data_IF_999625041875
#
_entry.id   IF_999625041875
#
_cell.length_a   1.000
_cell.length_b   1.000
_cell.length_c   1.000
_cell.angle_alpha   90.00
_cell.angle_beta   90.00
_cell.angle_gamma   90.00
#
_symmetry.space_group_name_H-M   'P 1'
#
loop_
_entity.id
_entity.type
_entity.pdbx_description
1 polymer ?
#
# COMPACT_ATOMS: atom_id res chain seq x y z
N UNK A 1 -25.98 -20.10 -23.86
CA UNK A 1 -25.15 -20.04 -22.84
C UNK A 1 -24.59 -19.15 -21.74
N UNK A 2 -25.16 -18.88 -20.61
CA UNK A 2 -24.77 -17.65 -19.65
C UNK A 2 -23.79 -17.34 -19.82
N UNK A 3 -22.81 -16.41 -20.11
CA UNK A 3 -21.62 -16.40 -19.32
C UNK A 3 -21.35 -16.56 -18.05
N UNK A 4 -20.17 -16.91 -17.08
CA UNK A 4 -20.18 -17.02 -15.86
C UNK A 4 -20.13 -15.45 -15.02
N UNK A 5 -21.08 -15.41 -13.96
CA UNK A 5 -20.71 -14.24 -13.46
C UNK A 5 -19.77 -14.65 -12.88
N UNK A 6 -18.62 -13.73 -12.87
CA UNK A 6 -17.69 -13.41 -12.69
C UNK A 6 -17.70 -12.56 -11.14
N UNK A 7 -17.76 -14.01 -9.46
CA UNK A 7 -17.72 -13.42 -8.20
C UNK A 7 -17.43 -11.48 -7.98
N UNK A 8 -18.42 -11.16 -7.96
CA UNK A 8 -18.22 -9.87 -7.47
C UNK A 8 -17.50 -9.62 -5.87
N UNK A 9 -16.41 -8.86 -6.45
CA UNK A 9 -15.42 -8.75 -5.21
C UNK A 9 -16.02 -8.02 -4.25
N UNK A 10 -16.13 -9.25 -2.71
CA UNK A 10 -16.64 -9.05 -1.66
C UNK A 10 -15.81 -7.97 -1.05
N UNK A 11 -16.74 -6.92 -0.45
CA UNK A 11 -15.94 -6.11 0.78
C UNK A 11 -14.61 -6.73 1.56
N UNK A 12 -14.44 -7.76 1.68
CA UNK A 12 -13.55 -8.70 2.86
C UNK A 12 -12.14 -8.33 1.84
N UNK A 13 -12.41 -8.63 0.20
CA UNK A 13 -11.05 -8.97 -0.71
C UNK A 13 -10.69 -7.73 -0.64
N UNK A 14 -11.34 -6.16 -0.21
CA UNK A 14 -10.68 -5.06 -0.91
C UNK A 14 -10.24 -5.15 0.65
N UNK A 15 -10.93 -5.45 1.77
CA UNK A 15 -9.83 -5.15 2.93
C UNK A 15 -8.63 -5.66 2.79
N UNK A 16 -8.52 -7.14 2.76
CA UNK A 16 -7.24 -8.06 2.57
C UNK A 16 -6.39 -7.40 1.78
N UNK A 17 -6.96 -7.03 0.38
CA UNK A 17 -6.03 -6.17 -0.57
C UNK A 17 -5.00 -5.07 0.21
N UNK A 18 -5.64 -4.56 0.59
CA UNK A 18 -5.76 -3.12 1.94
C UNK A 18 -4.71 -3.33 2.65
N UNK A 19 -5.05 -4.01 3.38
CA UNK A 19 -4.36 -4.42 5.17
C UNK A 19 -2.97 -5.24 4.34
N UNK A 20 -2.80 -5.88 3.32
CA UNK A 20 -1.69 -6.98 3.13
C UNK A 20 -0.94 -5.21 2.12
N UNK A 21 -1.22 -4.70 1.46
CA UNK A 21 -0.75 -3.69 0.74
C UNK A 21 -0.07 -2.66 2.12
N UNK A 22 -0.85 -2.24 2.84
CA UNK A 22 -0.41 -1.02 3.88
C UNK A 22 0.48 -2.07 4.81
N UNK A 23 0.79 -3.52 5.29
CA UNK A 23 1.83 -3.59 6.18
C UNK A 23 3.00 -3.87 5.48
N UNK A 24 2.51 -4.15 3.83
CA UNK A 24 4.45 -4.30 3.22
C UNK A 24 4.78 -2.45 3.09
N UNK A 25 4.06 -1.39 2.85
CA UNK A 25 4.54 -0.11 2.60
C UNK A 25 4.58 0.18 4.08
N UNK A 26 4.42 0.05 4.81
CA UNK A 26 4.57 -0.21 6.60
C UNK A 26 6.21 -0.57 6.52
N UNK A 27 6.47 -2.03 6.79
CA UNK A 27 7.13 -2.68 6.66
C UNK A 27 8.71 -2.18 5.67
N UNK A 28 8.46 -1.62 4.62
CA UNK A 28 9.13 -0.78 3.83
C UNK A 28 9.97 0.71 4.19
N UNK A 29 8.66 1.35 4.81
CA UNK A 29 8.74 2.86 5.09
C UNK A 29 9.85 2.70 6.52
N UNK A 30 9.35 1.26 7.24
CA UNK A 30 10.42 1.32 8.38
C UNK A 30 12.24 0.98 8.18
N UNK A 31 12.13 0.20 7.21
CA UNK A 31 13.53 -0.14 6.59
C UNK A 31 14.30 1.02 5.95
N UNK A 32 13.46 1.46 5.13
CA UNK A 32 14.11 3.25 4.72
C UNK A 32 14.77 4.08 6.06
N UNK A 33 13.05 4.30 6.80
CA UNK A 33 13.37 5.55 7.70
C UNK A 33 14.58 4.52 8.60
N UNK A 34 15.19 3.43 8.63
CA UNK A 34 16.31 2.71 9.66
C UNK A 34 17.65 3.00 8.79
N UNK A 35 17.41 3.11 7.35
CA UNK A 35 18.54 3.66 6.61
C UNK A 35 18.49 4.90 6.23
N UNK A 36 17.56 5.91 6.89
CA UNK A 36 17.81 7.45 7.06
C UNK A 36 18.28 7.57 8.02
N UNK A 37 17.89 7.09 8.72
CA UNK A 37 18.26 7.46 10.33
C UNK A 37 19.51 8.09 10.73
N UNK A 38 20.43 7.93 10.39
CA UNK A 38 21.64 8.49 10.26
C UNK A 38 21.63 9.76 9.65
N UNK A 39 21.14 9.90 8.93
CA UNK A 39 21.13 11.53 8.40
C UNK A 39 19.78 12.28 8.48
N UNK A 40 19.10 11.53 9.66
CA UNK A 40 17.92 13.00 10.24
C UNK A 40 19.08 13.17 11.50
N UNK A 41 20.08 12.82 11.47
CA UNK A 41 20.76 14.16 12.81
C UNK A 41 21.20 15.11 12.73
N UNK A 42 19.78 16.35 12.95
CA UNK A 42 19.69 17.51 12.64
C UNK A 42 18.67 18.25 12.33
N UNK A 43 17.93 17.55 11.62
CA UNK A 43 16.54 18.06 11.07
C UNK A 43 15.92 18.58 12.14
N UNK A 44 15.09 19.54 12.15
CA UNK A 44 14.16 20.67 12.66
C UNK A 44 13.10 19.29 12.90
N UNK A 45 12.37 19.80 13.92
CA UNK A 45 11.33 19.15 14.77
C UNK A 45 10.19 19.25 13.71
N UNK A 46 9.87 19.70 12.97
CA UNK A 46 8.61 19.82 11.69
C UNK A 46 8.82 18.68 10.90
N UNK A 47 10.00 18.92 10.25
CA UNK A 47 10.68 17.49 9.53
C UNK A 47 10.63 16.47 10.23
N UNK A 48 10.66 15.96 11.21
CA UNK A 48 11.34 14.34 11.99
C UNK A 48 8.97 14.36 12.01
N UNK A 49 8.62 15.28 12.26
CA UNK A 49 7.10 14.79 12.72
C UNK A 49 6.29 14.38 11.71
N UNK A 50 6.80 15.00 9.61
CA UNK A 50 6.73 14.44 8.82
C UNK A 50 7.37 13.32 8.31
N UNK A 51 8.45 12.73 9.24
CA UNK A 51 8.99 11.28 9.13
C UNK A 51 8.19 10.38 9.20
N UNK A 52 7.63 10.82 10.57
CA UNK A 52 6.62 9.89 11.40
C UNK A 52 5.07 9.62 10.95
N UNK A 53 4.53 10.77 9.94
CA UNK A 53 3.66 10.57 9.23
C UNK A 53 3.48 10.33 8.22
N UNK A 54 4.62 10.40 7.32
CA UNK A 54 4.86 9.83 6.12
C UNK A 54 4.30 8.61 5.68
N UNK A 55 4.97 7.86 6.45
CA UNK A 55 4.70 6.49 6.56
C UNK A 55 3.38 5.76 6.35
N UNK A 56 2.18 6.02 7.00
CA UNK A 56 1.23 5.86 7.21
C UNK A 56 0.24 6.61 5.81
N UNK A 57 0.75 7.77 5.54
CA UNK A 57 -0.31 8.31 4.74
C UNK A 57 0.27 7.50 3.15
N UNK A 58 1.49 7.09 3.25
CA UNK A 58 2.31 6.12 2.14
C UNK A 58 1.34 4.94 1.67
N UNK A 59 0.92 4.15 3.04
CA UNK A 59 0.80 3.08 3.47
C UNK A 59 -1.36 2.91 3.08
N UNK A 60 -1.33 4.18 3.44
CA UNK A 60 -3.14 4.11 3.08
C UNK A 60 -3.23 4.67 1.58
N UNK A 61 -2.39 5.26 0.99
CA UNK A 61 -2.93 5.60 -0.70
C UNK A 61 -1.96 4.35 -1.40
N UNK A 62 -1.34 3.64 -0.65
CA UNK A 62 -0.95 2.56 -1.71
C UNK A 62 -1.63 1.61 -1.37
N UNK A 63 -2.28 1.17 0.04
CA UNK A 63 -3.28 0.30 0.56
C UNK A 63 -4.70 0.55 -0.61
N UNK A 64 -5.50 1.56 -0.59
CA UNK A 64 -6.45 2.28 -0.84
C UNK A 64 -6.13 1.79 -2.61
N UNK A 65 -5.12 2.04 -3.16
CA UNK A 65 -4.92 2.23 -4.71
C UNK A 65 -4.72 0.56 -5.19
N UNK A 66 -4.18 -0.62 -4.10
CA UNK A 66 -4.26 -1.46 -4.64
C UNK A 66 -5.55 -2.89 -4.09
N UNK A 67 -6.50 -2.05 -3.18
CA UNK A 67 -7.54 -2.33 -3.11
C UNK A 67 -8.65 -2.12 -3.73
N UNK A 68 -8.31 -0.79 -4.55
CA UNK A 68 -9.27 -0.48 -5.79
C UNK A 68 -9.20 -1.13 -6.95
N UNK A 69 -7.57 -1.32 -7.37
CA UNK A 69 -7.14 -2.14 -8.50
C UNK A 69 -7.51 -3.79 -8.31
N UNK A 70 -7.51 -4.25 -6.83
CA UNK A 70 -8.12 -5.96 -7.18
C UNK A 70 -9.20 -5.97 -7.36
N UNK A 71 -10.32 -5.32 -6.91
CA UNK A 71 -11.43 -5.34 -6.74
C UNK A 71 -11.95 -4.94 -8.13
N UNK A 72 -11.64 -3.93 -8.22
CA UNK A 72 -12.35 -3.46 -9.97
C UNK A 72 -11.66 -4.71 -11.48
N UNK A 73 -10.27 -4.94 -11.14
CA UNK A 73 -9.90 -6.07 -12.10
C UNK A 73 -9.49 -7.63 -11.85
N UNK A 74 -10.40 -7.77 -10.68
CA UNK A 74 -10.28 -9.05 -9.95
C UNK A 74 -8.74 -9.60 -9.93
N UNK A 75 -7.76 -8.60 -9.96
CA UNK A 75 -6.12 -9.28 -10.11
C UNK A 75 -5.76 -10.39 -9.00
N UNK A 76 -4.91 -11.50 -9.52
CA UNK A 76 -4.21 -12.03 -8.31
C UNK A 76 -3.42 -10.85 -7.28
N UNK A 77 -3.07 -11.13 -5.60
CA UNK A 77 -2.94 -9.79 -5.21
C UNK A 77 -1.50 -9.75 -5.75
N UNK A 78 -0.52 -10.74 -6.04
CA UNK A 78 0.68 -9.98 -6.11
C UNK A 78 0.69 -8.96 -7.62
N UNK A 79 -0.64 -9.14 -8.53
CA UNK A 79 -0.43 -8.42 -9.24
C UNK A 79 -1.06 -6.92 -9.04
N UNK A 80 -1.63 -6.89 -8.42
CA UNK A 80 -2.35 -5.41 -7.95
C UNK A 80 -1.64 -5.06 -6.89
N UNK A 81 -0.52 -5.06 -6.39
CA UNK A 81 0.44 -4.66 -6.04
C UNK A 81 1.77 -4.72 -6.42
N UNK A 82 1.99 -5.31 -7.35
CA UNK A 82 2.87 -4.75 -8.90
C UNK A 82 1.85 -3.57 -9.42
N UNK A 83 0.85 -3.69 -9.31
CA UNK A 83 0.11 -2.82 -10.96
C UNK A 83 0.16 -1.38 -9.92
N UNK A 84 -0.44 -1.67 -8.36
CA UNK A 84 -0.57 -0.54 -7.64
C UNK A 84 1.19 0.35 -7.09
N UNK A 85 2.30 0.20 -7.27
CA UNK A 85 3.42 0.42 -7.54
C UNK A 85 3.57 1.55 -8.40
N UNK A 86 3.29 0.83 -9.96
CA UNK A 86 3.15 1.47 -11.17
C UNK A 86 4.50 -0.21 -11.86
N UNK A 87 4.38 -0.79 -11.19
CA UNK A 87 4.96 -2.07 -11.86
C UNK A 87 4.26 -2.28 -12.70
N UNK A 88 4.92 -2.66 -14.25
CA UNK A 88 3.58 -3.60 -15.30
C UNK A 88 4.11 -5.34 -15.20
#
# INVERSE_FOLDING_TARGET
>A
MQPPERPRPTASLAFIYFGIAFTVSAALSMLVLTFVRPYLEGLSRPFLAGFMVAPAIIGVVYGARVAHLGAKHQLPLVQALKRGLGLR
#
